data_IF_931581011825
#
_entry.id   IF_931581011825
#
_cell.length_a   1.000
_cell.length_b   1.000
_cell.length_c   1.000
_cell.angle_alpha   90.00
_cell.angle_beta   90.00
_cell.angle_gamma   90.00
#
_symmetry.space_group_name_H-M   'P 1'
#
loop_
_entity.id
_entity.type
_entity.pdbx_description
1 polymer ?
#
# COMPACT_ATOMS: atom_id res chain seq x y z
N UNK A 1 -34.04 6.85 12.85
CA UNK A 1 -32.45 6.80 13.19
C UNK A 1 -31.61 5.72 12.54
N UNK A 2 -31.03 6.07 11.44
CA UNK A 2 -30.62 4.89 10.99
C UNK A 2 -28.85 5.84 10.88
N UNK A 3 -28.12 4.72 12.13
CA UNK A 3 -26.58 5.00 11.99
C UNK A 3 -26.10 4.35 11.01
N UNK A 4 -25.75 5.61 10.19
CA UNK A 4 -24.50 5.83 8.76
C UNK A 4 -23.12 4.86 9.92
N UNK A 5 -23.04 3.42 9.28
CA UNK A 5 -22.16 3.00 9.49
C UNK A 5 -20.96 3.66 8.49
N UNK A 6 -20.00 4.31 8.98
CA UNK A 6 -18.81 5.06 8.10
C UNK A 6 -17.95 4.08 7.90
N UNK A 7 -18.06 3.90 6.48
CA UNK A 7 -16.61 3.27 5.93
C UNK A 7 -15.52 3.40 5.86
N UNK A 8 -15.24 3.80 7.42
CA UNK A 8 -13.65 4.29 7.47
C UNK A 8 -12.49 2.87 7.91
N UNK A 9 -13.09 2.46 6.69
CA UNK A 9 -12.23 0.95 7.14
C UNK A 9 -10.52 0.66 6.88
N UNK A 10 -10.30 1.85 7.58
CA UNK A 10 -8.71 1.30 7.81
C UNK A 10 -8.25 -0.10 8.01
N UNK A 11 -8.08 -1.02 6.96
CA UNK A 11 -7.20 -2.09 7.09
C UNK A 11 -6.32 -2.03 7.53
N UNK A 12 -6.36 -3.04 7.89
CA UNK A 12 -4.98 -3.37 8.81
C UNK A 12 -3.61 -3.59 8.30
N UNK A 13 -3.87 -4.05 6.84
CA UNK A 13 -2.92 -4.00 5.33
C UNK A 13 -2.35 -2.96 5.31
N UNK A 14 -3.47 -1.73 5.20
CA UNK A 14 -2.49 -0.53 5.16
C UNK A 14 -1.89 0.05 6.03
N UNK A 15 -2.42 0.32 7.10
CA UNK A 15 -1.61 0.53 8.14
C UNK A 15 0.06 -0.10 8.48
N UNK A 16 0.15 -1.54 8.02
CA UNK A 16 1.44 -2.21 7.55
C UNK A 16 2.46 -1.70 6.98
N UNK A 17 1.47 -1.12 5.83
CA UNK A 17 2.21 -0.55 4.66
C UNK A 17 2.88 0.57 4.34
N UNK A 18 2.42 1.46 5.32
CA UNK A 18 2.85 2.88 5.58
C UNK A 18 3.55 2.67 6.83
N UNK A 19 3.54 1.88 7.38
CA UNK A 19 4.84 1.85 8.72
C UNK A 19 6.05 1.03 7.64
N UNK A 20 5.71 -0.15 6.89
CA UNK A 20 7.01 -0.64 6.03
C UNK A 20 7.70 0.59 5.22
N UNK A 21 7.27 1.99 4.63
CA UNK A 21 7.62 2.77 4.06
C UNK A 21 8.22 3.95 4.92
N UNK A 22 7.73 3.80 6.33
CA UNK A 22 8.68 4.53 7.39
C UNK A 22 9.68 3.81 7.68
N UNK A 23 10.01 2.59 7.60
CA UNK A 23 11.22 1.78 8.29
C UNK A 23 12.08 1.90 7.20
N UNK A 24 11.48 1.82 5.55
CA UNK A 24 12.90 2.18 4.48
C UNK A 24 13.24 3.81 4.41
N UNK A 25 12.40 4.83 4.73
CA UNK A 25 12.86 5.94 5.17
C UNK A 25 14.10 6.11 6.45
N UNK A 26 13.94 5.63 7.38
CA UNK A 26 14.89 5.31 7.98
C UNK A 26 15.75 4.87 8.25
N UNK A 27 15.57 3.68 7.45
CA UNK A 27 17.04 2.81 7.09
C UNK A 27 18.07 3.70 5.97
N UNK A 28 17.41 4.70 4.62
CA UNK A 28 18.21 5.30 4.35
C UNK A 28 18.65 6.87 4.83
N UNK A 29 17.96 7.55 5.63
CA UNK A 29 18.80 7.93 6.39
C UNK A 29 19.42 7.64 7.44
N UNK A 30 19.65 6.46 7.92
CA UNK A 30 20.52 5.94 8.85
C UNK A 30 21.91 5.88 7.74
N UNK A 31 21.58 5.05 6.42
CA UNK A 31 22.79 5.01 6.16
C UNK A 31 23.34 6.23 5.13
N UNK A 32 22.78 7.30 5.09
CA UNK A 32 23.13 8.57 4.25
C UNK A 32 24.14 8.92 5.79
N UNK A 33 23.42 8.87 6.99
CA UNK A 33 24.27 9.54 7.86
C UNK A 33 25.43 9.09 8.53
N UNK A 34 25.66 7.93 7.97
CA UNK A 34 26.86 7.05 8.55
C UNK A 34 27.79 7.62 7.81
N UNK A 35 28.74 8.79 8.99
CA UNK A 35 29.62 9.57 8.34
C UNK A 35 31.31 9.19 8.33
N UNK A 36 31.54 7.91 8.50
CA UNK A 36 32.81 7.69 7.64
C UNK A 36 32.93 7.08 7.13
N UNK A 37 34.02 7.59 5.86
CA UNK A 37 34.06 6.76 4.22
C UNK A 37 33.05 6.29 3.59
N UNK A 38 33.16 6.78 2.41
CA UNK A 38 32.29 6.21 0.94
C UNK A 38 31.36 5.07 1.43
N UNK A 39 30.07 5.87 1.28
CA UNK A 39 28.47 5.19 1.33
C UNK A 39 28.95 3.64 0.74
N UNK A 40 28.53 2.43 1.68
CA UNK A 40 28.98 1.42 0.94
C UNK A 40 27.95 0.67 0.11
N UNK A 41 28.52 0.32 -1.15
CA UNK A 41 27.82 0.12 -2.64
C UNK A 41 27.12 -1.33 -2.14
N UNK A 42 27.28 -2.22 -0.92
CA UNK A 42 26.82 -3.40 -0.57
C UNK A 42 25.56 -2.58 0.31
N UNK A 43 25.84 -1.21 0.78
CA UNK A 43 24.13 -0.44 1.79
C UNK A 43 23.39 -0.02 0.68
N UNK A 44 23.77 0.62 -0.41
CA UNK A 44 23.07 0.85 -1.39
C UNK A 44 22.31 -0.14 -2.16
N UNK A 45 22.95 -1.44 -2.33
CA UNK A 45 22.77 -2.75 -2.78
C UNK A 45 21.15 -3.04 -2.32
N UNK A 46 21.36 -2.88 -1.24
CA UNK A 46 20.58 -3.46 -0.30
C UNK A 46 19.31 -2.64 0.07
N UNK A 47 19.58 -1.59 0.11
CA UNK A 47 18.23 -0.44 0.55
C UNK A 47 17.69 -0.25 -0.97
N UNK A 48 18.66 -0.41 -2.62
CA UNK A 48 17.64 -0.41 -3.97
C UNK A 48 16.83 -1.68 -4.06
N UNK A 49 17.64 -2.52 -3.01
CA UNK A 49 16.88 -4.06 -3.46
C UNK A 49 15.04 -3.90 -2.54
N UNK A 50 15.62 -3.38 -0.80
CA UNK A 50 14.34 -3.23 -0.40
C UNK A 50 13.42 -2.33 -1.17
N UNK A 51 13.87 -1.46 -1.40
CA UNK A 51 12.72 -0.19 -1.98
C UNK A 51 12.29 -0.97 -3.06
N UNK A 52 12.96 -1.57 -4.07
CA UNK A 52 12.05 -2.45 -5.37
C UNK A 52 11.14 -3.08 -4.18
N UNK A 53 10.98 -4.31 -3.32
CA UNK A 53 10.55 -4.82 -2.71
C UNK A 53 9.63 -4.34 -2.35
N UNK A 54 9.72 -3.28 -1.75
CA UNK A 54 8.53 -2.62 -1.57
C UNK A 54 7.42 -1.36 -2.24
N UNK A 55 8.17 -1.65 -3.68
CA UNK A 55 7.64 -1.02 -4.39
C UNK A 55 6.29 -1.98 -5.51
N UNK A 56 7.12 -3.37 -5.32
CA UNK A 56 6.20 -4.43 -5.95
C UNK A 56 4.87 -4.86 -4.98
N UNK A 57 5.27 -5.05 -3.98
CA UNK A 57 4.23 -5.14 -2.91
C UNK A 57 3.33 -3.66 -2.66
N UNK A 58 3.75 -2.65 -2.99
CA UNK A 58 2.38 -1.44 -2.99
C UNK A 58 1.43 -1.29 -4.60
N UNK A 59 2.49 -1.97 -5.29
CA UNK A 59 1.70 -2.02 -7.08
C UNK A 59 0.52 -3.31 -6.58
N UNK A 60 1.05 -4.30 -6.36
CA UNK A 60 0.42 -5.67 -5.89
C UNK A 60 -0.96 -4.88 -4.71
N UNK A 61 -0.32 -4.56 -4.35
CA UNK A 61 -1.79 -4.54 -2.73
C UNK A 61 -2.58 -3.14 -3.88
N UNK A 62 -2.39 -1.87 -4.59
CA UNK A 62 -2.97 -1.34 -5.49
C UNK A 62 -4.41 -1.96 -6.45
N UNK A 63 -3.43 -3.34 -7.03
CA UNK A 63 -4.31 -3.73 -8.35
C UNK A 63 -5.26 -4.36 -7.09
N UNK A 64 -5.06 -5.03 -6.41
CA UNK A 64 -6.08 -5.34 -5.62
C UNK A 64 -7.08 -5.29 -5.10
N UNK A 65 -6.84 -3.82 -4.67
CA UNK A 65 -7.80 -2.58 -4.02
C UNK A 65 -8.64 -1.85 -5.72
N UNK A 66 -8.21 -2.07 -6.00
CA UNK A 66 -8.70 -1.49 -7.89
C UNK A 66 -9.81 -2.47 -8.00
N UNK A 67 -9.40 -3.85 -8.05
CA UNK A 67 -10.18 -5.02 -8.44
C UNK A 67 -11.29 -5.46 -7.41
N UNK A 68 -11.41 -5.22 -6.10
CA UNK A 68 -12.25 -4.76 -5.06
C UNK A 68 -13.45 -3.82 -5.31
N UNK A 69 -12.60 -2.90 -5.78
CA UNK A 69 -13.56 -1.53 -6.01
C UNK A 69 -14.60 -1.57 -7.33
N UNK A 70 -13.75 -2.51 -8.89
CA UNK A 70 -14.84 -2.65 -9.69
C UNK A 70 -15.82 -3.59 -9.57
N UNK A 71 -15.55 -5.07 -8.57
CA UNK A 71 -16.52 -6.07 -8.33
C UNK A 71 -17.36 -4.91 -7.48
N UNK A 72 -17.55 -4.59 -7.09
CA UNK A 72 -18.16 -3.65 -5.97
C UNK A 72 -19.38 -2.45 -6.98
N UNK A 73 -18.02 -1.97 -7.61
CA UNK A 73 -19.31 -0.94 -8.52
C UNK A 73 -20.22 -1.91 -9.77
N UNK A 74 -19.28 -3.32 -9.99
CA UNK A 74 -20.49 -4.19 -10.56
C UNK A 74 -21.54 -4.48 -9.69
N UNK A 75 -21.42 -4.81 -8.84
CA UNK A 75 -22.48 -5.86 -7.64
C UNK A 75 -23.66 -4.51 -7.74
N UNK A 76 -23.22 -3.36 -7.74
CA UNK A 76 -23.87 -2.10 -7.37
C UNK A 76 -25.11 -1.72 -8.74
N UNK A 77 -24.18 -2.17 -9.96
CA UNK A 77 -24.80 -1.80 -11.18
C UNK A 77 -25.87 -2.76 -11.24
N UNK A 78 -25.84 -4.48 -10.90
CA UNK A 78 -26.39 -5.12 -11.14
C UNK A 78 -27.76 -5.02 -10.07
N UNK A 79 -27.49 -4.73 -9.38
CA UNK A 79 -28.39 -4.42 -7.73
C UNK A 79 -29.27 -3.23 -8.45
N UNK A 80 -29.17 -2.81 -8.96
CA UNK A 80 -29.53 -1.27 -9.79
C UNK A 80 -30.72 -1.80 -11.34
N UNK A 81 -30.46 -2.63 -11.73
CA UNK A 81 -31.36 -3.22 -12.58
C UNK A 81 -32.39 -3.35 -12.50
N UNK A 82 -33.94 -2.46 -12.88
CA UNK A 82 -34.99 -2.77 -12.27
C UNK A 82 -35.27 -4.36 -13.16
N UNK A 83 -36.03 -5.45 -11.99
CA UNK A 83 -36.21 -6.58 -12.21
C UNK A 83 -37.39 -6.54 -13.25
N UNK A 84 -37.22 -6.84 -15.11
CA UNK A 84 -37.96 -7.01 -15.61
C UNK A 84 -39.34 -8.00 -15.26
N UNK A 85 -40.46 -7.51 -14.54
CA UNK A 85 -41.62 -8.32 -14.25
C UNK A 85 -42.77 -7.75 -16.03
#
# INVERSE_FOLDING_TARGET
MSETDNPGGNSSADANAVDSIDEFVDAFVEAAESTDTEIDQEIIDDLEQYGRQLSDDCEAMLKQRQKEIDDLRNELVEDSEPSEE
#
